data_IF_015912179395
#
_entry.id   IF_015912179395
#
_cell.length_a   1.000
_cell.length_b   1.000
_cell.length_c   1.000
_cell.angle_alpha   90.00
_cell.angle_beta   90.00
_cell.angle_gamma   90.00
#
_symmetry.space_group_name_H-M   'P 1'
#
loop_
_entity.id
_entity.type
_entity.pdbx_description
1 polymer ?
#
# COMPACT_ATOMS: atom_id res chain seq x y z
N UNK A 1 -11.39 -28.26 -8.84
CA UNK A 1 -12.09 -27.74 -9.96
C UNK A 1 -11.91 -26.90 -11.17
N UNK A 2 -12.34 -26.49 -12.10
CA UNK A 2 -11.98 -25.95 -13.25
C UNK A 2 -11.99 -24.85 -13.71
N UNK A 3 -11.12 -24.22 -13.21
CA UNK A 3 -10.96 -22.69 -13.52
C UNK A 3 -10.64 -22.13 -14.92
N UNK A 4 -11.76 -21.32 -15.44
CA UNK A 4 -11.78 -20.42 -16.64
C UNK A 4 -10.39 -19.01 -16.49
N UNK A 5 -9.48 -18.68 -16.91
CA UNK A 5 -8.31 -17.86 -17.05
C UNK A 5 -9.60 -16.63 -17.91
N UNK A 6 -9.40 -15.51 -16.85
CA UNK A 6 -9.79 -14.03 -17.28
C UNK A 6 -8.32 -13.28 -17.65
N UNK A 7 -8.54 -13.05 -19.19
CA UNK A 7 -6.55 -12.38 -19.24
C UNK A 7 -6.83 -10.61 -18.63
N UNK A 8 -5.44 -10.44 -18.55
CA UNK A 8 -5.34 -9.05 -17.68
C UNK A 8 -5.27 -8.26 -16.51
N UNK A 9 -5.39 -9.56 -15.75
CA UNK A 9 -5.00 -9.31 -14.32
C UNK A 9 -4.00 -10.71 -13.66
N UNK A 10 -3.07 -10.11 -13.20
CA UNK A 10 -2.42 -11.25 -12.22
C UNK A 10 -2.96 -11.41 -11.21
N UNK A 11 -3.15 -12.24 -10.77
CA UNK A 11 -4.15 -12.48 -9.59
C UNK A 11 -3.32 -13.20 -9.01
N UNK A 12 -2.66 -13.64 -7.55
CA UNK A 12 -2.57 -14.08 -6.81
C UNK A 12 -3.71 -14.60 -5.96
N UNK A 13 -3.31 -16.05 -6.04
CA UNK A 13 -4.74 -17.30 -5.38
C UNK A 13 -4.04 -17.83 -4.46
N UNK A 14 -4.42 -18.05 -3.22
CA UNK A 14 -3.97 -18.25 -2.32
C UNK A 14 -4.76 -19.49 -2.23
N UNK A 15 -4.49 -20.57 -2.61
CA UNK A 15 -5.26 -22.15 -2.06
C UNK A 15 -4.09 -22.48 -0.99
N UNK A 16 -5.60 -23.18 0.02
CA UNK A 16 -4.76 -23.94 1.47
C UNK A 16 -4.04 -24.40 1.71
N UNK A 17 -3.36 -24.93 3.46
CA UNK A 17 -1.50 -25.60 2.88
C UNK A 17 -2.09 -27.12 2.82
N UNK A 18 -1.06 -27.41 1.73
CA UNK A 18 -1.16 -29.00 1.22
C UNK A 18 -0.03 -29.52 2.80
N UNK A 19 -0.39 -30.38 3.24
CA UNK A 19 0.80 -31.24 3.60
C UNK A 19 1.15 -32.23 3.27
N UNK A 20 2.76 -32.50 3.34
CA UNK A 20 3.85 -32.76 2.87
C UNK A 20 3.84 -34.24 3.66
N UNK A 21 4.60 -35.26 3.40
CA UNK A 21 4.26 -35.95 4.65
C UNK A 21 5.37 -36.50 4.98
N UNK A 22 7.02 -35.88 4.37
CA UNK A 22 8.48 -36.35 4.11
C UNK A 22 8.74 -35.17 4.70
N UNK A 23 8.64 -34.42 4.75
CA UNK A 23 9.42 -33.12 4.83
C UNK A 23 8.91 -31.72 6.09
N UNK A 24 7.63 -31.88 6.19
CA UNK A 24 6.50 -31.02 6.82
C UNK A 24 6.42 -29.74 5.87
N UNK A 25 5.16 -28.87 6.90
CA UNK A 25 4.57 -27.89 5.89
C UNK A 25 5.10 -26.80 4.53
N UNK A 26 4.36 -27.32 3.82
CA UNK A 26 4.59 -26.10 2.74
C UNK A 26 3.00 -25.13 2.52
N UNK A 27 4.00 -23.96 2.01
CA UNK A 27 2.56 -22.81 1.39
C UNK A 27 2.70 -23.32 -0.11
N UNK A 28 2.10 -23.07 -0.90
CA UNK A 28 1.20 -23.47 -1.98
C UNK A 28 1.27 -21.82 -2.84
N UNK A 29 2.19 -21.10 -3.82
CA UNK A 29 1.67 -20.00 -4.49
C UNK A 29 1.72 -20.44 -5.83
N UNK A 30 0.51 -20.20 -6.49
CA UNK A 30 0.12 -20.10 -7.61
C UNK A 30 0.67 -18.83 -8.18
N UNK A 31 1.38 -18.58 -9.34
CA UNK A 31 1.27 -17.22 -9.99
C UNK A 31 0.71 -17.39 -11.49
N UNK A 32 -0.05 -16.51 -11.95
CA UNK A 32 -0.68 -17.06 -13.04
C UNK A 32 -0.07 -15.82 -13.63
N UNK A 33 0.61 -15.89 -15.15
CA UNK A 33 1.14 -14.95 -16.10
C UNK A 33 1.25 -15.96 -17.62
N UNK A 34 1.40 -14.49 -18.58
CA UNK A 34 0.60 -14.46 -19.60
C UNK A 34 1.04 -15.48 -20.42
N UNK A 35 2.16 -16.43 -19.70
CA UNK A 35 2.80 -17.54 -20.17
C UNK A 35 1.94 -18.87 -19.91
N UNK A 36 1.38 -19.01 -18.75
CA UNK A 36 0.51 -20.02 -17.81
C UNK A 36 0.91 -19.88 -16.37
N UNK A 37 0.70 -21.18 -15.60
CA UNK A 37 0.65 -21.49 -14.29
C UNK A 37 1.90 -22.10 -13.79
N UNK A 38 2.52 -21.23 -12.82
CA UNK A 38 3.68 -21.83 -12.23
C UNK A 38 3.87 -21.56 -10.77
N UNK A 39 3.52 -23.26 -10.14
CA UNK A 39 4.21 -23.35 -9.05
C UNK A 39 5.34 -23.10 -8.26
N UNK A 40 4.93 -22.13 -7.15
CA UNK A 40 5.88 -21.92 -6.39
C UNK A 40 5.83 -22.57 -4.94
N UNK A 41 6.55 -23.57 -4.83
CA UNK A 41 6.38 -24.45 -2.72
C UNK A 41 7.27 -23.42 -1.92
N UNK A 42 7.31 -23.05 -1.00
CA UNK A 42 7.89 -22.22 0.24
C UNK A 42 7.56 -22.73 1.08
N UNK A 43 8.91 -23.47 1.52
CA UNK A 43 9.04 -23.81 3.67
C UNK A 43 8.11 -22.87 3.85
N UNK A 44 7.39 -23.04 4.78
CA UNK A 44 6.49 -22.66 5.89
C UNK A 44 7.51 -21.69 6.87
N UNK A 45 8.66 -21.63 7.32
CA UNK A 45 9.39 -21.01 8.00
C UNK A 45 9.82 -20.05 7.17
N UNK A 46 10.22 -20.12 6.03
CA UNK A 46 10.52 -18.57 5.06
C UNK A 46 9.15 -18.10 4.68
N UNK A 47 7.96 -18.52 4.75
CA UNK A 47 7.01 -17.81 4.77
C UNK A 47 6.53 -16.97 6.13
N UNK A 48 6.83 -17.69 6.87
CA UNK A 48 6.95 -16.86 8.22
C UNK A 48 7.55 -15.76 8.46
N UNK A 49 9.05 -15.53 7.84
CA UNK A 49 10.12 -14.87 7.76
C UNK A 49 9.54 -13.26 7.16
N UNK A 50 8.67 -14.26 5.46
CA UNK A 50 8.50 -13.17 5.13
C UNK A 50 7.24 -12.38 5.18
N UNK A 51 6.22 -12.82 6.18
CA UNK A 51 5.31 -12.49 6.66
C UNK A 51 5.68 -11.54 7.84
N UNK A 52 6.10 -12.11 8.76
CA UNK A 52 6.58 -11.63 9.59
C UNK A 52 7.46 -9.98 9.33
N UNK A 53 8.66 -10.53 8.18
CA UNK A 53 9.52 -8.64 7.36
C UNK A 53 7.89 -7.95 7.16
N UNK A 54 6.75 -8.53 6.73
CA UNK A 54 6.00 -7.25 5.75
C UNK A 54 5.23 -6.95 6.82
N UNK A 55 4.70 -7.74 8.17
CA UNK A 55 3.88 -7.41 8.89
C UNK A 55 4.37 -6.44 9.95
N UNK A 56 5.71 -6.47 10.03
CA UNK A 56 6.45 -5.05 10.69
C UNK A 56 6.75 -4.01 9.94
N UNK A 57 6.77 -4.06 8.65
CA UNK A 57 6.72 -2.67 7.77
C UNK A 57 5.37 -2.30 7.41
N UNK A 58 4.06 -3.28 7.23
CA UNK A 58 2.75 -2.99 6.87
C UNK A 58 1.97 -2.15 8.06
N UNK A 59 2.52 -1.89 8.88
CA UNK A 59 1.32 -1.00 10.52
C UNK A 59 2.21 -0.01 10.40
N UNK A 60 3.12 0.33 10.29
CA UNK A 60 4.01 1.47 10.03
C UNK A 60 3.67 2.56 8.64
N UNK A 61 3.04 1.48 7.55
CA UNK A 61 3.46 2.14 6.17
C UNK A 61 2.07 2.49 6.32
N UNK A 62 0.90 1.69 6.67
CA UNK A 62 -0.55 1.64 6.96
C UNK A 62 -0.62 3.29 7.45
N UNK A 63 -0.12 3.45 8.91
CA UNK A 63 -0.45 4.62 9.69
C UNK A 63 -0.04 6.03 9.40
N UNK A 64 0.84 5.45 8.45
CA UNK A 64 1.73 6.48 7.44
C UNK A 64 0.40 6.99 6.16
N UNK A 65 -0.14 6.52 5.73
CA UNK A 65 -0.77 6.18 4.86
C UNK A 65 -2.20 6.68 5.23
N UNK A 66 -3.02 6.25 6.39
CA UNK A 66 -4.01 6.93 7.10
C UNK A 66 -3.48 8.50 8.16
N UNK A 67 -2.72 8.95 8.15
CA UNK A 67 -2.20 9.63 8.60
C UNK A 67 -2.13 10.78 7.34
N UNK A 68 -1.94 10.47 6.21
CA UNK A 68 -1.57 11.36 5.15
C UNK A 68 -3.06 11.59 4.57
N UNK A 69 -4.05 10.55 3.96
CA UNK A 69 -5.57 10.26 3.92
C UNK A 69 -6.22 11.41 4.63
N UNK A 70 -6.01 10.96 5.78
CA UNK A 70 -6.63 12.18 7.17
C UNK A 70 -6.16 13.85 6.96
N UNK A 71 -4.79 14.16 6.70
CA UNK A 71 -4.76 15.12 6.90
C UNK A 71 -5.04 16.38 5.45
N UNK A 72 -5.48 15.19 4.25
CA UNK A 72 -5.82 15.66 3.15
C UNK A 72 -7.08 15.71 3.27
N UNK A 73 -7.92 14.98 4.01
CA UNK A 73 -9.77 15.02 4.19
C UNK A 73 -9.87 16.17 4.44
N UNK A 74 -9.24 16.44 5.75
CA UNK A 74 -9.74 17.92 6.69
C UNK A 74 -8.75 19.02 5.96
N UNK A 75 -8.10 18.91 5.42
CA UNK A 75 -7.52 20.42 3.96
C UNK A 75 -8.27 20.51 3.64
N UNK A 76 -9.41 19.20 2.56
CA UNK A 76 -9.90 19.79 1.25
C UNK A 76 -11.34 20.13 1.84
N UNK A 77 -12.13 19.97 2.86
CA UNK A 77 -12.86 20.13 3.35
C UNK A 77 -13.21 21.58 4.68
N UNK A 78 -11.93 21.61 4.99
CA UNK A 78 -11.89 22.98 5.59
C UNK A 78 -12.11 24.57 4.91
N UNK A 79 -12.67 25.30 6.04
CA UNK A 79 -12.62 26.38 5.13
C UNK A 79 -12.21 27.70 5.89
N UNK A 80 -11.83 29.02 5.45
CA UNK A 80 -11.88 30.32 6.19
C UNK A 80 -12.66 30.66 6.95
N UNK A 81 -12.23 31.69 7.82
CA UNK A 81 -13.11 32.26 8.53
C UNK A 81 -14.54 33.07 7.72
N UNK A 82 -13.78 33.69 6.44
CA UNK A 82 -14.57 34.37 5.64
C UNK A 82 -15.38 33.26 4.58
N UNK A 83 -15.59 31.92 4.80
CA UNK A 83 -15.92 31.29 3.82
C UNK A 83 -15.53 30.43 3.17
N UNK A 84 -13.94 30.48 2.61
CA UNK A 84 -12.90 30.31 1.22
C UNK A 84 -12.80 28.60 1.21
N UNK A 85 -12.58 28.33 0.44
CA UNK A 85 -12.18 26.61 0.46
C UNK A 85 -10.69 26.54 1.03
N UNK A 86 -10.37 26.29 1.66
CA UNK A 86 -8.80 25.75 1.87
C UNK A 86 -8.32 25.50 0.95
N UNK A 87 -8.46 24.16 -0.07
CA UNK A 87 -7.88 23.31 -0.94
C UNK A 87 -7.55 23.90 -2.11
N UNK A 88 -7.88 25.20 -2.55
CA UNK A 88 -6.70 26.03 -3.75
C UNK A 88 -5.33 26.08 -3.73
N UNK A 89 -4.99 25.15 -3.71
CA UNK A 89 -3.39 25.03 -3.42
C UNK A 89 -2.65 24.87 -5.42
N UNK A 90 -1.71 26.10 -5.64
CA UNK A 90 -1.11 26.05 -7.17
C UNK A 90 0.07 25.10 -6.74
N UNK A 91 0.26 24.64 -6.33
CA UNK A 91 1.34 23.33 -6.92
C UNK A 91 1.27 22.31 -5.81
N UNK A 92 1.73 21.21 -5.39
CA UNK A 92 2.11 19.98 -4.71
C UNK A 92 3.20 20.70 -3.59
N UNK A 93 3.95 21.72 -3.84
CA UNK A 93 4.73 22.46 -2.91
C UNK A 93 4.21 22.94 -2.08
N UNK A 94 3.33 23.97 -2.35
CA UNK A 94 2.28 25.00 -1.91
C UNK A 94 1.49 24.02 -0.55
N UNK A 95 1.01 23.10 -1.13
CA UNK A 95 0.20 22.16 -0.38
C UNK A 95 0.95 21.42 0.89
N UNK A 96 2.42 20.98 0.76
CA UNK A 96 3.44 20.23 1.63
C UNK A 96 3.42 21.38 2.56
N UNK A 97 4.02 22.32 1.93
CA UNK A 97 4.11 23.72 3.07
C UNK A 97 2.89 24.23 3.91
N UNK A 98 1.82 23.62 3.33
CA UNK A 98 0.40 23.97 4.57
C UNK A 98 0.46 22.87 5.21
N UNK A 99 0.78 21.19 5.00
CA UNK A 99 0.20 20.32 5.79
C UNK A 99 1.27 20.08 6.53
N UNK A 100 2.72 20.78 6.35
CA UNK A 100 3.67 20.78 7.76
C UNK A 100 3.45 21.45 8.69
N UNK A 101 3.22 23.39 8.28
CA UNK A 101 2.47 24.21 8.70
C UNK A 101 1.24 23.65 9.95
N UNK A 102 0.42 22.99 9.23
CA UNK A 102 -0.78 22.91 10.43
C UNK A 102 -1.21 21.78 10.86
N UNK A 103 -0.10 20.45 10.76
CA UNK A 103 -0.11 19.21 10.93
C UNK A 103 1.23 18.77 11.53
N UNK A 104 2.38 19.72 12.04
CA UNK A 104 3.63 19.13 12.53
C UNK A 104 3.75 17.86 13.74
N UNK A 105 3.18 17.61 14.45
CA UNK A 105 3.26 16.57 15.19
C UNK A 105 2.69 15.35 14.65
N UNK A 106 2.23 14.81 13.28
CA UNK A 106 1.68 13.79 13.06
C UNK A 106 2.51 12.71 12.32
N UNK A 107 2.71 11.57 12.91
CA UNK A 107 3.90 10.58 12.60
C UNK A 107 3.62 10.63 11.01
N UNK A 108 5.15 10.57 10.39
CA UNK A 108 4.59 10.35 8.79
C UNK A 108 4.35 11.85 7.99
N UNK A 109 4.24 12.95 8.65
CA UNK A 109 4.07 13.50 7.97
C UNK A 109 5.40 14.74 7.99
N UNK A 110 5.83 14.59 7.06
CA UNK A 110 7.47 14.91 7.05
C UNK A 110 8.18 15.38 5.41
N UNK A 111 8.68 16.26 5.25
CA UNK A 111 8.50 16.70 3.46
C UNK A 111 9.02 16.01 2.69
N UNK A 112 10.35 15.15 3.15
CA UNK A 112 10.24 14.03 2.64
C UNK A 112 10.02 12.73 2.29
N UNK A 113 8.60 12.59 3.21
CA UNK A 113 7.55 11.80 3.15
C UNK A 113 6.59 12.03 1.99
N UNK A 114 6.17 13.35 2.23
CA UNK A 114 5.45 14.23 1.53
C UNK A 114 6.01 14.05 0.09
N UNK A 115 6.74 14.20 -0.56
CA UNK A 115 7.35 14.45 -1.67
C UNK A 115 7.43 12.83 -2.55
N UNK A 116 7.60 11.93 -1.68
CA UNK A 116 8.55 10.59 -2.10
C UNK A 116 6.80 10.27 -2.25
N UNK A 117 5.91 10.50 -1.44
CA UNK A 117 4.27 9.59 -1.81
C UNK A 117 3.79 10.48 -2.70
N UNK A 118 3.59 11.56 -2.78
CA UNK A 118 2.34 12.47 -3.73
C UNK A 118 3.27 12.07 -5.27
N UNK A 119 4.57 12.38 -5.08
CA UNK A 119 5.14 11.94 -6.26
C UNK A 119 4.94 10.37 -6.62
N UNK A 120 5.17 9.21 -6.29
CA UNK A 120 4.71 8.34 -6.46
C UNK A 120 3.42 7.91 -7.02
N UNK A 121 2.20 8.39 -5.86
CA UNK A 121 1.07 8.60 -6.44
C UNK A 121 0.67 9.19 -8.00
N UNK A 122 1.35 10.49 -8.18
CA UNK A 122 1.38 11.16 -9.71
C UNK A 122 1.46 9.66 -10.37
N UNK A 123 2.67 9.14 -10.76
CA UNK A 123 3.37 8.52 -11.39
C UNK A 123 2.06 6.98 -11.85
N UNK A 124 1.55 7.32 -10.44
CA UNK A 124 0.61 5.41 -10.53
C UNK A 124 -0.43 6.17 -11.39
N UNK A 125 -0.87 7.08 -11.31
CA UNK A 125 -2.36 7.58 -12.06
C UNK A 125 -2.18 8.39 -13.52
N UNK A 126 -0.72 8.81 -13.70
CA UNK A 126 -0.55 9.62 -15.39
C UNK A 126 -0.43 8.07 -16.28
#
# INVERSE_FOLDING_TARGET
>A
MIYQAMPGRTRIVFEQPICNPQTGKYNHFGIFGDYGFQDLWINQDAYEELFNKNDQLLPQSETTHLNIIGVLVDTILATTARGQKISCFDSQATLIEYLLSNYPNIQGISKSTLENKFSKANKSIS
#
